data_IF_846505205835
#
_entry.id   IF_846505205835
#
_cell.length_a   1.000
_cell.length_b   1.000
_cell.length_c   1.000
_cell.angle_alpha   90.00
_cell.angle_beta   90.00
_cell.angle_gamma   90.00
#
_symmetry.space_group_name_H-M   'P 1'
#
loop_
_entity.id
_entity.type
_entity.pdbx_description
1 polymer ?
#
# COMPACT_ATOMS: atom_id res chain seq x y z
N UNK A 1 -2.81 -11.26 -4.11
CA UNK A 1 -1.75 -10.25 -3.98
C UNK A 1 -1.88 -8.75 -5.33
N UNK A 2 -2.28 -9.87 -6.48
CA UNK A 2 -2.41 -8.77 -7.58
C UNK A 2 -3.14 -7.73 -7.62
N UNK A 3 -5.00 -7.84 -6.98
CA UNK A 3 -5.54 -7.20 -6.70
C UNK A 3 -4.99 -6.19 -6.08
N UNK A 4 -4.42 -6.45 -4.90
CA UNK A 4 -3.57 -5.67 -3.44
C UNK A 4 -2.93 -4.79 -4.16
N UNK A 5 -2.01 -5.14 -4.66
CA UNK A 5 -0.79 -4.69 -5.61
C UNK A 5 -1.60 -3.48 -6.45
N UNK A 6 -2.08 -3.83 -7.77
CA UNK A 6 -2.72 -2.71 -8.18
C UNK A 6 -3.46 -1.66 -7.00
N UNK A 7 -4.33 -1.89 -6.40
CA UNK A 7 -4.97 -0.94 -5.85
C UNK A 7 -3.91 -0.41 -4.82
N UNK A 8 -2.87 -1.04 -4.10
CA UNK A 8 -1.59 0.04 -3.66
C UNK A 8 -1.41 1.14 -4.61
N UNK A 9 -0.57 0.73 -5.74
CA UNK A 9 -0.03 1.45 -6.86
C UNK A 9 -1.10 2.48 -7.26
N UNK A 10 -2.66 2.41 -7.50
CA UNK A 10 -3.03 3.31 -8.07
C UNK A 10 -3.40 3.96 -6.81
N UNK A 11 -2.92 3.49 -5.45
CA UNK A 11 -3.52 4.71 -4.38
C UNK A 11 -2.57 5.81 -4.21
N UNK A 12 -1.32 5.64 -4.64
CA UNK A 12 -0.45 5.78 -3.99
C UNK A 12 0.29 7.36 -5.39
N UNK A 13 -0.25 6.51 -6.49
CA UNK A 13 -0.37 7.21 -7.81
C UNK A 13 -0.98 8.17 -7.96
N UNK A 14 -2.20 7.99 -6.97
CA UNK A 14 -2.84 9.05 -7.10
C UNK A 14 -3.19 10.05 -5.97
N UNK A 15 -2.77 9.79 -4.53
CA UNK A 15 -1.77 10.93 -3.87
C UNK A 15 -1.04 11.55 -4.43
N UNK A 16 0.25 11.07 -4.73
CA UNK A 16 1.03 11.85 -5.11
C UNK A 16 0.76 12.95 -6.07
N UNK A 17 -0.55 12.85 -6.90
CA UNK A 17 -0.93 13.34 -7.97
C UNK A 17 -1.79 14.64 -6.93
N UNK A 18 -2.59 13.82 -6.27
CA UNK A 18 -3.38 15.24 -5.54
C UNK A 18 -2.25 15.89 -4.27
N UNK A 19 -1.38 15.45 -3.79
CA UNK A 19 -0.21 16.73 -3.32
C UNK A 19 0.29 17.37 -4.18
N UNK A 20 1.08 17.12 -5.57
CA UNK A 20 1.47 17.73 -6.05
C UNK A 20 0.97 18.84 -6.89
N UNK A 21 -0.69 19.01 -7.46
CA UNK A 21 -1.51 19.28 -8.35
C UNK A 21 -1.70 20.36 -6.91
N UNK A 22 -2.25 20.33 -5.44
CA UNK A 22 -2.51 21.15 -4.51
C UNK A 22 -1.08 22.32 -4.28
N UNK A 23 -1.52 23.21 -5.31
CA UNK A 23 0.00 24.71 -4.93
C UNK A 23 -0.03 25.20 -3.79
N UNK A 24 -1.00 25.33 -2.68
CA UNK A 24 -0.78 25.85 -1.23
C UNK A 24 0.54 25.35 -0.28
N UNK A 25 0.56 23.67 -0.77
CA UNK A 25 0.90 23.16 0.41
C UNK A 25 2.28 22.91 0.03
N UNK A 26 2.80 23.35 -1.50
CA UNK A 26 4.38 23.38 -1.96
C UNK A 26 5.33 23.72 -0.76
N UNK A 27 4.67 25.31 -0.35
CA UNK A 27 6.05 25.50 0.57
C UNK A 27 6.15 25.02 2.12
N UNK A 28 5.55 23.81 2.24
CA UNK A 28 5.06 23.20 3.12
C UNK A 28 5.90 21.54 2.81
N UNK A 29 6.19 21.72 1.99
CA UNK A 29 6.76 19.83 1.43
C UNK A 29 8.21 19.99 1.29
N UNK A 30 9.02 19.19 2.19
CA UNK A 30 10.47 19.24 2.51
C UNK A 30 11.46 18.82 0.78
N UNK A 31 10.26 18.41 -0.46
CA UNK A 31 10.26 17.99 -1.52
C UNK A 31 9.64 18.21 -2.25
N UNK A 32 9.75 18.81 -3.85
CA UNK A 32 8.93 19.12 -4.57
C UNK A 32 9.47 18.36 -6.02
N UNK A 33 9.22 17.67 -7.19
CA UNK A 33 7.91 17.14 -6.90
C UNK A 33 7.83 15.91 -5.39
N UNK A 34 6.43 15.89 -5.13
CA UNK A 34 6.27 14.99 -3.76
C UNK A 34 6.71 13.47 -4.73
N UNK A 35 6.88 12.46 -3.83
CA UNK A 35 7.50 10.99 -4.78
C UNK A 35 6.61 10.30 -3.81
N UNK A 36 6.57 8.42 -4.66
CA UNK A 36 6.19 7.61 -3.90
C UNK A 36 6.89 7.59 -2.67
N UNK A 37 8.27 7.56 -2.71
CA UNK A 37 9.16 7.43 -1.31
C UNK A 37 8.67 7.98 -0.04
N UNK A 38 8.15 8.88 -0.50
CA UNK A 38 8.09 9.31 1.00
C UNK A 38 5.98 8.90 1.40
N UNK A 39 5.55 8.45 0.83
CA UNK A 39 4.31 8.07 0.56
C UNK A 39 4.94 6.59 1.78
N UNK A 40 3.88 6.48 3.26
CA UNK A 40 3.76 5.31 4.23
C UNK A 40 2.40 5.46 4.17
N UNK A 41 1.86 4.39 4.07
CA UNK A 41 0.73 3.94 4.13
C UNK A 41 -0.06 2.55 4.59
N UNK A 42 -1.01 1.89 5.00
CA UNK A 42 -1.68 0.62 5.06
C UNK A 42 -3.12 0.69 4.46
N UNK A 43 -2.87 -0.53 3.97
CA UNK A 43 -4.63 -0.54 3.77
C UNK A 43 -4.77 -2.12 4.78
N UNK A 44 -5.58 -2.34 5.31
CA UNK A 44 -6.48 -3.27 6.22
C UNK A 44 -7.59 -3.25 5.43
N UNK A 45 -7.92 -5.21 5.11
CA UNK A 45 -8.67 -5.54 4.39
C UNK A 45 -9.38 -6.33 5.76
N UNK A 46 -10.44 -5.90 6.06
CA UNK A 46 -11.79 -6.57 7.05
C UNK A 46 -12.66 -6.51 6.27
N UNK A 47 -13.70 -7.65 7.30
CA UNK A 47 -15.33 -7.90 7.12
C UNK A 47 -15.52 -6.77 7.54
N UNK A 48 -16.89 -6.98 7.29
CA UNK A 48 -18.25 -5.47 7.28
C UNK A 48 -18.25 -5.18 8.70
N UNK A 49 -17.96 -6.46 9.54
CA UNK A 49 -17.45 -6.06 11.44
C UNK A 49 -16.71 -5.31 11.82
N UNK A 50 -15.68 -5.05 10.84
CA UNK A 50 -14.57 -4.31 11.48
C UNK A 50 -13.65 -5.00 12.65
N UNK A 51 -13.94 -6.36 12.25
CA UNK A 51 -13.25 -6.96 13.75
C UNK A 51 -13.04 -8.18 13.28
N UNK A 52 -13.46 -8.91 12.12
CA UNK A 52 -12.55 -9.99 11.36
C UNK A 52 -12.14 -9.82 9.89
N UNK A 53 -10.74 -10.41 10.48
CA UNK A 53 -10.17 -10.59 8.70
C UNK A 53 -10.61 -11.41 7.67
N UNK A 54 -10.37 -11.12 6.27
CA UNK A 54 -10.73 -12.11 5.60
C UNK A 54 -10.02 -13.35 5.85
N UNK A 55 -11.07 -14.70 5.41
CA UNK A 55 -10.48 -16.05 5.34
C UNK A 55 -9.38 -16.30 5.08
N UNK A 56 -8.59 -17.34 5.80
CA UNK A 56 -7.22 -17.48 5.90
C UNK A 56 -6.71 -17.64 4.65
N UNK A 57 -5.27 -17.11 4.18
CA UNK A 57 -4.73 -17.22 3.12
C UNK A 57 -5.22 -15.82 2.50
N UNK A 58 -5.71 -15.49 2.60
CA UNK A 58 -6.01 -13.75 1.85
C UNK A 58 -5.52 -12.98 2.48
N UNK A 59 -5.15 -11.46 1.89
CA UNK A 59 -4.31 -10.34 2.09
C UNK A 59 -5.16 -9.77 3.32
N UNK A 60 -4.42 -9.64 4.33
CA UNK A 60 -5.04 -9.05 5.47
C UNK A 60 -4.43 -7.39 5.53
N UNK A 61 -3.22 -7.18 5.27
CA UNK A 61 -2.49 -5.83 5.25
C UNK A 61 -2.04 -5.86 3.78
N UNK A 62 -1.82 -4.82 3.76
CA UNK A 62 -0.83 -4.41 2.93
C UNK A 62 0.07 -2.83 3.65
N UNK A 63 0.87 -3.02 3.66
CA UNK A 63 1.43 -1.66 4.48
C UNK A 63 2.86 -1.56 3.14
N UNK A 64 3.09 0.06 3.04
CA UNK A 64 3.76 0.43 2.26
C UNK A 64 4.76 1.73 3.32
N UNK A 65 6.40 1.50 3.70
CA UNK A 65 7.38 2.25 3.98
C UNK A 65 8.65 2.68 3.66
N UNK A 66 9.16 3.79 2.98
CA UNK A 66 10.38 3.71 2.80
C UNK A 66 10.52 2.83 1.39
N UNK A 67 9.90 2.92 0.73
CA UNK A 67 10.21 2.45 -1.14
C UNK A 67 9.85 0.67 -1.07
N UNK A 68 9.40 0.19 0.23
CA UNK A 68 9.09 -1.16 0.53
C UNK A 68 7.59 -1.11 0.24
N UNK A 69 7.07 -2.47 -0.27
CA UNK A 69 5.38 -2.84 -0.03
C UNK A 69 5.60 -3.79 0.70
N UNK A 70 4.39 -4.56 2.17
CA UNK A 70 4.80 -5.53 2.27
C UNK A 70 3.67 -6.25 2.53
N UNK A 71 2.82 -7.26 1.98
CA UNK A 71 1.55 -7.84 1.73
C UNK A 71 1.66 -9.24 2.70
N UNK A 72 1.08 -8.91 3.99
CA UNK A 72 0.70 -9.69 5.10
C UNK A 72 -0.67 -10.44 4.70
N UNK A 73 -0.62 -12.27 5.47
CA UNK A 73 -2.14 -12.79 5.74
C UNK A 73 -2.31 -12.96 6.93
N UNK A 74 -2.97 -12.86 7.80
CA UNK A 74 -3.54 -13.30 9.03
C UNK A 74 -3.46 -14.94 9.22
N UNK A 75 -2.54 -15.28 9.99
CA UNK A 75 -2.83 -16.79 10.21
C UNK A 75 -3.34 -17.28 11.36
N UNK A 76 -4.65 -16.52 11.37
CA UNK A 76 -5.31 -17.32 12.88
C UNK A 76 -5.46 -16.72 14.05
N UNK A 77 -6.24 -16.65 14.50
CA UNK A 77 -6.05 -15.96 16.40
C UNK A 77 -5.47 -16.07 17.10
N UNK A 78 -4.38 -16.84 16.86
CA UNK A 78 -2.90 -17.31 17.34
C UNK A 78 -1.51 -17.28 17.20
N UNK A 79 -1.29 -16.59 15.87
CA UNK A 79 -0.01 -16.31 15.04
C UNK A 79 -0.27 -15.71 14.96
N UNK A 80 1.28 -14.47 14.66
CA UNK A 80 1.22 -12.96 14.36
C UNK A 80 1.01 -12.91 12.78
N UNK A 81 0.38 -11.98 12.34
CA UNK A 81 0.89 -11.66 11.04
C UNK A 81 2.27 -11.87 10.01
N UNK A 82 2.13 -12.74 8.92
CA UNK A 82 3.00 -13.03 8.05
C UNK A 82 3.16 -12.39 7.00
N UNK A 83 4.42 -11.62 6.40
CA UNK A 83 4.80 -11.15 5.08
C UNK A 83 4.84 -12.06 4.32
N UNK A 84 3.92 -12.47 2.97
CA UNK A 84 3.77 -13.21 2.08
C UNK A 84 4.79 -13.24 1.12
N UNK A 85 4.90 -11.62 0.84
CA UNK A 85 5.78 -10.91 0.08
C UNK A 85 6.31 -9.38 0.51
N UNK A 86 7.42 -8.99 -0.10
CA UNK A 86 7.82 -7.89 0.12
C UNK A 86 8.24 -7.90 -1.53
N UNK A 87 7.95 -6.36 -2.12
CA UNK A 87 8.32 -6.01 -3.38
C UNK A 87 8.97 -4.22 -3.03
N UNK A 88 9.32 -3.76 -4.30
CA UNK A 88 9.09 -2.21 -3.95
C UNK A 88 8.22 -1.89 -4.88
N UNK A 89 8.54 -0.37 -4.68
CA UNK A 89 7.04 0.25 -5.38
C UNK A 89 7.29 0.25 -6.60
N UNK A 90 8.42 0.35 -7.73
CA UNK A 90 8.86 0.47 -8.96
C UNK A 90 8.44 -1.30 -9.00
N UNK A 91 9.35 -2.26 -8.39
CA UNK A 91 8.89 -3.38 -8.82
C UNK A 91 7.10 -3.36 -9.00
N UNK A 92 6.11 -3.35 -8.15
CA UNK A 92 4.73 -3.28 -7.89
C UNK A 92 3.79 -2.69 -9.09
N UNK A 93 5.04 -1.46 -9.56
CA UNK A 93 4.43 -0.90 -10.70
C UNK A 93 4.81 -1.40 -12.28
N UNK A 94 5.87 -2.22 -12.28
CA UNK A 94 6.46 -3.04 -13.10
C UNK A 94 5.57 -4.06 -13.17
N UNK A 95 4.99 -4.98 -12.33
CA UNK A 95 4.03 -5.52 -12.75
C UNK A 95 2.61 -5.43 -13.21
N UNK A 96 1.89 -4.21 -12.38
CA UNK A 96 0.72 -3.71 -12.44
C UNK A 96 0.92 -3.22 -14.21
N UNK A 97 1.63 -2.81 -14.90
CA UNK A 97 1.60 -2.15 -16.27
C UNK A 97 1.46 -3.96 -17.14
N UNK A 98 1.95 -4.68 -16.70
CA UNK A 98 1.76 -6.22 -17.07
C UNK A 98 0.16 -7.17 -17.29
N UNK A 99 -0.54 -6.46 -16.46
CA UNK A 99 -2.06 -6.70 -16.25
C UNK A 99 -2.75 -6.63 -17.02
#
# INVERSE_FOLDING_TARGET
IEEARKLEVDCVERFCEIINSHKKIRPHLEEFPFTSERVGRMICFCKEDLKRFPPEESISLVMSCREKIFYEVEFNDHRPDQTVLEETFSEACEKVKRL
#
